data_IF_254436125265
#
_entry.id   IF_254436125265
#
_cell.length_a   1.000
_cell.length_b   1.000
_cell.length_c   1.000
_cell.angle_alpha   90.00
_cell.angle_beta   90.00
_cell.angle_gamma   90.00
#
_symmetry.space_group_name_H-M   'P 1'
#
loop_
_entity.id
_entity.type
_entity.pdbx_description
1 polymer ?
#
# COMPACT_ATOMS: atom_id res chain seq x y z
N UNK A 1 21.15 8.24 -7.79
CA UNK A 1 21.18 7.22 -7.59
C UNK A 1 20.59 6.74 -5.99
N UNK A 2 18.86 5.97 -5.81
CA UNK A 2 19.00 5.89 -4.49
C UNK A 2 19.66 5.13 -3.96
N UNK A 3 19.83 5.14 -2.34
CA UNK A 3 20.94 4.43 -1.61
C UNK A 3 20.01 3.06 -1.12
N UNK A 4 19.12 2.67 -1.61
CA UNK A 4 18.13 1.58 -1.53
C UNK A 4 18.04 0.34 -2.31
N UNK A 5 18.59 -0.74 -1.66
CA UNK A 5 18.75 -1.64 -2.54
C UNK A 5 17.80 -2.62 -2.69
N UNK A 6 17.47 -3.10 -4.28
CA UNK A 6 16.44 -4.38 -4.48
C UNK A 6 15.85 -5.30 -2.72
N UNK A 7 16.82 -5.87 -2.60
CA UNK A 7 16.37 -6.79 -1.08
C UNK A 7 15.66 -5.63 -0.07
N UNK A 8 16.39 -4.63 0.45
CA UNK A 8 15.05 -3.84 1.12
C UNK A 8 14.08 -3.65 0.69
N UNK A 9 13.66 -2.88 -0.70
CA UNK A 9 12.36 -3.10 -1.22
C UNK A 9 11.35 -4.27 -0.94
N UNK A 10 12.75 -5.67 -1.39
CA UNK A 10 11.36 -6.49 -1.11
C UNK A 10 10.75 -6.97 -0.12
N UNK A 11 12.08 -6.59 1.13
CA UNK A 11 11.49 -7.12 2.71
C UNK A 11 10.29 -6.22 3.24
N UNK A 12 10.33 -5.02 2.64
CA UNK A 12 9.61 -3.69 3.07
C UNK A 12 8.62 -3.74 2.10
N UNK A 13 8.23 -4.67 1.39
CA UNK A 13 7.08 -3.79 -0.15
C UNK A 13 5.67 -4.07 0.82
N UNK A 14 5.24 -4.56 1.28
CA UNK A 14 3.72 -4.78 1.68
C UNK A 14 3.70 -3.67 2.64
N UNK A 15 4.39 -3.55 3.91
CA UNK A 15 4.27 -1.91 4.53
C UNK A 15 4.63 -0.50 3.71
N UNK A 16 5.39 -0.61 2.60
CA UNK A 16 5.37 0.26 1.41
C UNK A 16 3.83 0.55 0.78
N UNK A 17 3.19 -0.81 0.68
CA UNK A 17 1.91 -1.02 -0.17
C UNK A 17 1.00 -0.07 0.87
N UNK A 18 0.98 -0.93 2.03
CA UNK A 18 0.43 -0.61 3.08
C UNK A 18 0.43 1.04 3.65
N UNK A 19 1.54 2.14 3.29
CA UNK A 19 1.74 2.95 3.78
C UNK A 19 2.14 3.28 5.18
N UNK A 20 2.58 2.23 5.66
CA UNK A 20 3.35 2.33 7.34
C UNK A 20 4.89 2.33 7.66
N UNK A 21 5.29 3.08 6.67
CA UNK A 21 6.86 3.81 6.85
C UNK A 21 6.82 4.81 7.50
N UNK A 22 7.96 5.11 7.78
CA UNK A 22 7.81 6.60 8.54
C UNK A 22 8.14 7.80 6.49
N UNK A 23 8.01 9.12 6.89
CA UNK A 23 8.01 9.21 5.39
C UNK A 23 9.70 9.54 4.78
N UNK A 24 10.24 9.15 5.32
CA UNK A 24 11.80 9.38 4.49
C UNK A 24 12.27 8.08 3.78
N UNK A 25 11.66 6.72 4.49
CA UNK A 25 12.15 5.50 4.21
C UNK A 25 10.75 5.29 2.71
N UNK A 26 9.83 5.67 3.25
CA UNK A 26 9.06 5.72 2.03
C UNK A 26 8.97 6.23 0.72
N UNK A 27 9.39 7.82 0.89
CA UNK A 27 10.50 8.69 -0.33
C UNK A 27 11.52 7.75 -0.85
N UNK A 28 11.90 7.12 -0.17
CA UNK A 28 13.71 6.56 -0.92
C UNK A 28 12.85 4.80 -1.30
N UNK A 29 12.11 4.54 -0.65
CA UNK A 29 11.73 3.35 -1.82
C UNK A 29 10.90 3.62 -2.94
N UNK A 30 9.78 4.57 -2.93
CA UNK A 30 9.43 5.14 -3.85
C UNK A 30 9.67 5.70 -5.22
N UNK A 31 10.84 6.01 -4.65
CA UNK A 31 11.90 6.46 -5.96
C UNK A 31 12.44 5.22 -6.33
N UNK A 32 12.93 4.74 -5.76
CA UNK A 32 13.61 3.18 -6.09
C UNK A 32 12.70 2.41 -7.14
N UNK A 33 11.65 1.98 -6.50
CA UNK A 33 10.34 1.36 -6.78
C UNK A 33 9.96 1.96 -8.35
N UNK A 34 9.95 3.58 -8.44
CA UNK A 34 9.86 3.93 -10.14
C UNK A 34 11.06 3.91 -10.92
N UNK A 35 11.96 3.87 -10.40
CA UNK A 35 13.44 3.55 -11.10
C UNK A 35 14.34 2.22 -11.41
N UNK A 36 13.69 1.24 -10.51
CA UNK A 36 14.25 -0.09 -10.67
C UNK A 36 13.66 -1.03 -11.75
N UNK A 37 14.10 -1.52 -12.49
CA UNK A 37 13.39 -2.27 -13.42
C UNK A 37 12.83 -3.52 -12.81
N UNK A 38 13.81 -3.96 -11.55
CA UNK A 38 13.66 -5.03 -11.13
C UNK A 38 12.24 -5.37 -9.62
N UNK A 39 12.29 -3.94 -9.59
CA UNK A 39 11.28 -3.54 -8.18
C UNK A 39 9.88 -3.11 -8.30
N UNK A 40 9.83 -2.30 -9.94
CA UNK A 40 8.42 -1.90 -10.20
C UNK A 40 7.53 -2.97 -10.57
N UNK A 41 7.78 -3.74 -11.52
CA UNK A 41 7.58 -5.42 -11.98
C UNK A 41 6.58 -5.54 -10.33
N UNK A 42 7.84 -6.07 -9.35
CA UNK A 42 7.52 -6.47 -8.15
C UNK A 42 5.98 -6.36 -7.39
N UNK A 43 5.77 -4.83 -7.55
CA UNK A 43 5.01 -3.84 -6.92
C UNK A 43 3.59 -4.03 -7.73
N UNK A 44 4.07 -3.82 -9.00
CA UNK A 44 2.68 -4.21 -9.98
C UNK A 44 2.07 -5.36 -10.03
N UNK A 45 2.85 -6.24 -9.85
CA UNK A 45 2.28 -7.90 -9.49
C UNK A 45 1.80 -7.89 -8.33
N UNK A 46 2.00 -7.05 -6.91
CA UNK A 46 1.53 -7.45 -6.03
C UNK A 46 0.56 -6.74 -5.38
N UNK A 47 -0.20 -5.52 -6.26
CA UNK A 47 -0.69 -4.54 -6.42
C UNK A 47 -2.10 -5.15 -7.15
N UNK A 48 -1.76 -6.08 -8.22
CA UNK A 48 -2.77 -6.65 -9.07
C UNK A 48 -3.07 -8.05 -8.32
N UNK A 49 -2.32 -8.48 -7.57
CA UNK A 49 -2.64 -9.63 -6.41
C UNK A 49 -3.60 -9.14 -5.64
N UNK A 50 -3.18 -8.20 -4.91
CA UNK A 50 -4.27 -7.70 -3.84
C UNK A 50 -5.23 -7.15 -4.58
N UNK A 51 -5.80 -6.43 -5.81
CA UNK A 51 -7.04 -5.91 -6.71
C UNK A 51 -7.55 -7.33 -6.73
N UNK A 52 -6.97 -8.36 -7.36
CA UNK A 52 -7.54 -9.41 -7.57
C UNK A 52 -8.81 -10.34 -6.35
N UNK A 53 -7.96 -10.33 -4.92
CA UNK A 53 -8.02 -10.53 -3.50
C UNK A 53 -9.10 -9.73 -3.31
N UNK A 54 -9.32 -8.90 -3.59
CA UNK A 54 -10.71 -7.96 -2.57
C UNK A 54 -11.34 -8.25 -3.86
N UNK A 55 -11.21 -8.04 -4.95
CA UNK A 55 -12.76 -8.20 -6.24
C UNK A 55 -13.50 -9.56 -5.55
N UNK A 56 -12.66 -10.51 -5.52
CA UNK A 56 -12.97 -12.08 -4.97
C UNK A 56 -13.33 -12.45 -3.73
N UNK A 57 -13.01 -11.48 -2.63
CA UNK A 57 -13.09 -11.92 -1.40
C UNK A 57 -13.48 -10.95 -0.50
N UNK A 58 -14.15 -9.92 -1.40
CA UNK A 58 -15.08 -8.56 -0.44
C UNK A 58 -15.92 -9.64 0.40
N UNK A 59 -15.92 -9.55 1.45
CA UNK A 59 -16.33 -9.96 2.19
C UNK A 59 -18.22 -9.05 2.28
N UNK A 60 -19.17 -9.13 3.07
CA UNK A 60 -20.37 -7.85 3.05
C UNK A 60 -19.89 -6.68 3.20
N UNK A 61 -20.47 -5.99 2.70
CA UNK A 61 -19.77 -4.57 2.95
C UNK A 61 -20.32 -4.03 4.51
N UNK A 62 -19.60 -3.43 5.00
CA UNK A 62 -19.84 -2.56 6.53
C UNK A 62 -21.41 -2.25 6.57
N UNK A 63 -21.63 -2.60 7.27
CA UNK A 63 -23.07 -1.99 8.30
C UNK A 63 -23.61 -0.33 7.96
N UNK A 64 -24.43 -0.50 7.48
CA UNK A 64 -25.03 1.02 7.14
C UNK A 64 -24.88 1.92 8.69
N UNK A 65 -24.98 1.55 9.74
CA UNK A 65 -24.97 2.03 10.97
C UNK A 65 -23.61 2.43 11.50
N UNK A 66 -22.57 1.42 10.97
CA UNK A 66 -21.58 1.54 11.18
C UNK A 66 -20.52 2.56 10.49
N UNK A 67 -20.90 2.23 9.23
CA UNK A 67 -20.14 3.67 8.53
C UNK A 67 -21.03 5.27 8.78
N UNK A 68 -22.05 5.33 8.77
CA UNK A 68 -22.73 6.64 9.49
C UNK A 68 -22.38 7.08 10.93
N UNK A 69 -22.04 6.29 11.34
CA UNK A 69 -20.79 6.37 13.04
C UNK A 69 -19.19 6.97 12.23
N UNK A 70 -19.16 5.92 11.83
CA UNK A 70 -17.52 6.38 11.03
C UNK A 70 -17.59 7.98 10.81
N UNK A 71 -18.67 8.55 9.83
CA UNK A 71 -18.50 9.71 8.95
C UNK A 71 -18.33 10.62 9.95
N UNK A 72 -19.78 10.60 10.86
CA UNK A 72 -19.80 11.40 11.75
C UNK A 72 -18.78 11.79 12.77
N UNK A 73 -17.97 10.71 13.11
CA UNK A 73 -16.53 11.10 13.51
C UNK A 73 -15.27 12.06 13.14
N UNK A 74 -15.55 11.30 12.01
CA UNK A 74 -14.90 12.05 10.86
C UNK A 74 -15.24 13.51 10.51
N UNK A 75 -16.03 13.92 10.72
CA UNK A 75 -16.81 15.13 10.31
C UNK A 75 -16.43 15.98 11.79
N UNK A 76 -16.06 15.43 13.19
CA UNK A 76 -15.59 16.26 14.26
C UNK A 76 -14.41 16.52 14.47
N UNK A 77 -13.48 16.20 13.35
CA UNK A 77 -11.55 16.05 13.35
C UNK A 77 -11.71 17.55 12.49
#
# INVERSE_FOLDING_TARGET
MSTVHCEEVVRLLWRYMDRELDPDTYRRLQEHVRQCRNCGPRHEFEARLRSIIQEKCAGQPAPEALRRRVMALLQEL
#
